data_IF_772971309178
#
_entry.id   IF_772971309178
#
_cell.length_a   1.000
_cell.length_b   1.000
_cell.length_c   1.000
_cell.angle_alpha   90.00
_cell.angle_beta   90.00
_cell.angle_gamma   90.00
#
_symmetry.space_group_name_H-M   'P 1'
#
loop_
_entity.id
_entity.type
_entity.pdbx_description
1 polymer ?
#
# COMPACT_ATOMS: atom_id res chain seq x y z
N UNK A 1 -34.97 -42.80 -1.95
CA UNK A 1 -34.35 -42.42 -0.97
C UNK A 1 -33.64 -40.98 -1.60
N UNK A 2 -33.63 -39.77 -0.98
CA UNK A 2 -32.92 -38.88 -1.18
C UNK A 2 -31.50 -38.71 0.14
N UNK A 3 -30.92 -38.59 -0.87
CA UNK A 3 -29.47 -38.14 0.30
C UNK A 3 -29.60 -36.75 0.33
N UNK A 4 -29.62 -36.33 1.42
CA UNK A 4 -29.80 -34.98 2.05
C UNK A 4 -28.22 -33.93 1.60
N UNK A 5 -29.01 -32.89 1.55
CA UNK A 5 -28.16 -32.05 1.39
C UNK A 5 -27.63 -31.66 2.40
N UNK A 6 -25.89 -32.04 2.88
CA UNK A 6 -24.91 -31.06 3.22
C UNK A 6 -25.21 -30.18 4.05
N UNK A 7 -25.54 -29.63 5.34
CA UNK A 7 -26.11 -28.10 5.78
C UNK A 7 -25.00 -27.20 5.65
N UNK A 8 -23.47 -27.34 4.84
CA UNK A 8 -22.25 -27.08 4.51
C UNK A 8 -21.87 -26.41 3.26
N UNK A 9 -22.85 -26.95 2.32
CA UNK A 9 -22.42 -26.52 0.96
C UNK A 9 -22.77 -24.94 0.80
N UNK A 10 -21.13 -24.13 1.19
CA UNK A 10 -21.22 -22.72 0.29
C UNK A 10 -22.28 -23.05 -0.75
N UNK A 11 -23.31 -21.87 -1.22
CA UNK A 11 -23.77 -21.62 -2.71
C UNK A 11 -22.69 -21.81 -3.48
N UNK A 12 -23.01 -22.36 -4.45
CA UNK A 12 -22.09 -22.21 -6.05
C UNK A 12 -21.80 -21.04 -6.73
N UNK A 13 -21.72 -20.19 -5.90
CA UNK A 13 -20.79 -18.28 -6.32
C UNK A 13 -19.76 -18.68 -5.78
N UNK A 14 -18.82 -18.15 -6.66
CA UNK A 14 -17.44 -17.41 -6.41
C UNK A 14 -17.50 -16.64 -5.35
N UNK A 15 -18.10 -17.52 -3.83
CA UNK A 15 -17.40 -16.19 -3.05
C UNK A 15 -16.29 -16.18 -1.96
N UNK A 16 -15.41 -14.95 -2.51
CA UNK A 16 -14.20 -14.41 -2.07
C UNK A 16 -13.93 -13.59 -1.18
N UNK A 17 -13.87 -14.18 -0.07
CA UNK A 17 -12.97 -12.62 0.97
C UNK A 17 -11.44 -13.02 1.12
N UNK A 18 -10.87 -11.99 0.44
CA UNK A 18 -9.16 -11.73 0.48
C UNK A 18 -9.10 -10.49 1.29
N UNK A 19 -7.61 -10.04 0.97
CA UNK A 19 -6.87 -9.39 1.58
C UNK A 19 -7.34 -8.49 2.66
N UNK A 20 -7.75 -8.93 3.80
CA UNK A 20 -8.05 -8.22 5.08
C UNK A 20 -7.13 -7.31 5.50
N UNK A 21 -7.68 -6.14 6.00
CA UNK A 21 -6.02 -5.26 6.70
C UNK A 21 -7.55 -4.72 7.98
N UNK A 22 -6.46 -4.46 9.00
CA UNK A 22 -7.17 -3.49 9.89
C UNK A 22 -6.28 -2.82 10.77
N UNK A 23 -6.66 -1.71 11.51
CA UNK A 23 -6.15 -0.26 11.95
C UNK A 23 -6.82 0.43 13.04
N UNK A 24 -6.32 0.43 14.07
CA UNK A 24 -7.26 1.34 15.05
C UNK A 24 -6.47 2.79 14.86
N UNK A 25 -7.77 3.50 14.50
CA UNK A 25 -7.40 5.36 14.97
C UNK A 25 -7.32 5.79 16.22
N UNK A 26 -6.92 7.47 16.25
CA UNK A 26 -6.44 8.19 16.93
C UNK A 26 -7.52 7.82 18.22
N UNK A 27 -8.72 7.79 17.95
CA UNK A 27 -10.36 8.37 18.56
C UNK A 27 -10.27 6.28 19.31
N UNK A 28 -9.60 5.48 19.03
CA UNK A 28 -9.80 4.30 19.58
C UNK A 28 -10.95 3.59 18.48
N UNK A 29 -11.36 3.89 17.46
CA UNK A 29 -12.41 2.93 16.53
C UNK A 29 -11.07 2.14 15.60
N UNK A 30 -11.83 0.82 15.70
CA UNK A 30 -11.24 0.34 14.43
C UNK A 30 -11.68 -0.21 13.33
N UNK A 31 -11.36 -0.06 12.30
CA UNK A 31 -11.29 0.09 11.04
C UNK A 31 -11.06 -0.95 10.69
N UNK A 32 -11.41 -2.13 10.17
CA UNK A 32 -11.47 -2.95 9.12
C UNK A 32 -11.48 -2.46 7.54
N UNK A 33 -11.02 -3.33 6.53
CA UNK A 33 -11.33 -3.85 5.19
C UNK A 33 -10.86 -5.23 4.97
N UNK A 34 -11.44 -5.13 3.75
CA UNK A 34 -11.31 -7.11 2.93
C UNK A 34 -11.92 -6.69 1.34
N UNK A 35 -11.21 -7.08 0.80
CA UNK A 35 -11.91 -7.63 -0.57
C UNK A 35 -13.52 -8.22 -0.18
N UNK A 36 -14.46 -8.34 -0.66
CA UNK A 36 -15.26 -9.13 -0.84
C UNK A 36 -15.56 -9.66 -2.77
N UNK A 37 -15.45 -10.65 -3.37
CA UNK A 37 -15.89 -10.62 -4.54
C UNK A 37 -17.49 -11.56 -4.40
N UNK A 38 -18.86 -10.95 -4.72
CA UNK A 38 -20.05 -12.05 -4.73
C UNK A 38 -20.42 -12.10 -5.84
N UNK A 39 -19.78 -12.74 -6.65
CA UNK A 39 -20.42 -13.06 -8.04
C UNK A 39 -21.75 -13.57 -8.26
N UNK A 40 -22.13 -14.01 -7.44
CA UNK A 40 -23.54 -14.08 -7.52
C UNK A 40 -24.26 -13.52 -7.89
N UNK A 41 -25.33 -13.77 -8.90
CA UNK A 41 -26.14 -12.50 -9.46
C UNK A 41 -26.20 -11.69 -9.25
N UNK A 42 -25.51 -10.16 -9.44
CA UNK A 42 -26.02 -8.72 -8.60
C UNK A 42 -25.59 -8.48 -7.83
N UNK A 43 -24.50 -8.97 -7.17
CA UNK A 43 -23.21 -8.98 -6.11
C UNK A 43 -21.94 -7.71 -6.60
N UNK A 44 -21.53 -7.02 -5.24
CA UNK A 44 -20.57 -6.38 -5.68
C UNK A 44 -19.00 -6.96 -5.43
N UNK A 45 -18.41 -6.72 -6.22
CA UNK A 45 -17.04 -7.13 -5.86
C UNK A 45 -15.96 -5.64 -5.71
N UNK A 46 -15.27 -5.92 -4.53
CA UNK A 46 -14.66 -4.55 -4.30
C UNK A 46 -14.03 -4.55 -2.76
N UNK A 47 -13.84 -3.52 -2.31
CA UNK A 47 -13.41 -3.66 -1.10
C UNK A 47 -14.45 -2.99 -0.13
N UNK A 48 -14.66 -3.64 0.76
CA UNK A 48 -15.72 -3.14 2.17
C UNK A 48 -14.91 -2.74 3.74
N UNK A 49 -15.69 -2.23 4.28
CA UNK A 49 -15.30 -2.26 5.47
C UNK A 49 -16.45 -2.32 6.54
N UNK A 50 -16.00 -2.03 7.66
CA UNK A 50 -16.80 -2.08 9.01
C UNK A 50 -16.01 -1.71 10.20
N UNK A 51 -16.49 -0.98 11.01
CA UNK A 51 -16.03 -0.81 12.01
C UNK A 51 -15.87 -1.13 13.65
N UNK A 52 -15.69 -0.41 14.56
CA UNK A 52 -15.59 -1.28 16.17
C UNK A 52 -15.30 -0.04 16.77
N UNK A 53 -16.50 0.78 17.81
CA UNK A 53 -16.18 1.59 18.54
C UNK A 53 -16.26 1.18 20.22
N UNK A 54 -15.66 -0.08 19.86
CA UNK A 54 -16.02 -0.28 21.36
C UNK A 54 -14.88 -2.15 21.44
N UNK A 55 -14.04 -1.61 21.15
CA UNK A 55 -12.19 -2.37 21.26
C UNK A 55 -12.86 -4.26 20.81
N UNK A 56 -13.55 -4.07 19.41
CA UNK A 56 -14.12 -5.19 18.57
C UNK A 56 -15.23 -6.09 19.42
N UNK A 57 -15.72 -5.75 20.15
CA UNK A 57 -16.74 -6.84 21.03
C UNK A 57 -18.30 -6.24 19.77
N UNK A 58 -18.40 -5.53 19.29
CA UNK A 58 -19.17 -5.18 18.04
C UNK A 58 -18.97 -4.26 16.90
N UNK A 59 -19.20 -5.06 15.27
CA UNK A 59 -18.85 -4.40 14.24
C UNK A 59 -19.89 -3.58 13.79
N UNK A 60 -19.79 -2.59 12.96
CA UNK A 60 -20.99 -1.71 11.50
C UNK A 60 -21.32 -3.02 11.29
N UNK A 61 -22.59 -2.91 10.21
CA UNK A 61 -22.97 -3.72 8.95
C UNK A 61 -21.56 -3.50 7.76
N UNK A 62 -21.23 -4.56 7.57
CA UNK A 62 -20.37 -4.40 6.27
C UNK A 62 -21.14 -3.58 4.93
N UNK A 63 -19.82 -2.23 4.80
CA UNK A 63 -20.41 -1.39 3.70
C UNK A 63 -19.06 -1.30 2.66
N UNK A 64 -19.88 -1.17 1.08
CA UNK A 64 -18.85 -1.01 0.11
C UNK A 64 -18.29 0.18 0.53
N UNK A 65 -16.69 0.58 0.08
CA UNK A 65 -15.80 1.73 -0.15
C UNK A 65 -15.95 2.03 -1.73
N UNK A 66 -16.31 3.26 -1.48
CA UNK A 66 -16.62 4.07 -2.73
C UNK A 66 -15.20 4.41 -3.88
N UNK A 67 -15.46 3.83 -4.86
CA UNK A 67 -14.12 4.75 -5.88
C UNK A 67 -14.68 5.39 -6.28
N UNK A 68 -13.84 6.13 -7.53
CA UNK A 68 -13.70 7.32 -7.99
C UNK A 68 -15.13 7.57 -8.92
N UNK A 69 -15.86 6.20 -9.36
CA UNK A 69 -16.63 6.32 -10.22
C UNK A 69 -18.25 6.41 -9.67
N UNK A 70 -17.87 5.95 -8.14
CA UNK A 70 -19.21 5.57 -7.36
C UNK A 70 -20.35 4.52 -8.32
N UNK A 71 -19.92 3.78 -8.89
CA UNK A 71 -20.68 2.77 -9.58
C UNK A 71 -20.06 1.71 -9.88
N UNK A 72 -18.99 1.30 -10.13
CA UNK A 72 -17.75 0.01 -9.50
C UNK A 72 -16.69 0.20 -10.29
N UNK A 73 -15.30 0.14 -9.29
CA UNK A 73 -14.39 -0.81 -9.96
C UNK A 73 -14.24 -1.18 -8.63
N UNK A 74 -14.06 -2.53 -9.47
CA UNK A 74 -13.20 -3.64 -8.82
C UNK A 74 -11.79 -3.29 -7.27
N UNK A 75 -11.72 -2.76 -7.05
CA UNK A 75 -10.39 -2.55 -6.22
C UNK A 75 -10.38 -3.29 -5.28
N UNK A 76 -9.23 -4.05 -5.43
CA UNK A 76 -8.24 -5.54 -4.27
C UNK A 76 -6.99 -4.46 -4.01
N UNK A 77 -6.90 -5.33 -2.75
CA UNK A 77 -5.79 -5.35 -2.06
C UNK A 77 -5.29 -4.30 -1.44
N UNK A 78 -6.10 -3.57 -0.55
CA UNK A 78 -6.25 -2.68 -0.23
C UNK A 78 -5.29 -2.37 1.28
N UNK A 79 -4.50 -1.79 1.76
CA UNK A 79 -3.52 -2.02 2.73
C UNK A 79 -4.05 -0.08 3.60
N UNK A 80 -3.69 -0.35 4.50
CA UNK A 80 -4.24 1.01 5.69
C UNK A 80 -3.02 1.35 6.17
N UNK A 81 -2.50 2.87 6.62
CA UNK A 81 -1.99 3.61 7.13
C UNK A 81 -2.95 4.87 8.06
N UNK A 82 -2.30 4.59 9.39
CA UNK A 82 -2.71 5.90 9.94
C UNK A 82 -2.18 6.83 10.06
N UNK A 83 -2.44 8.17 9.27
CA UNK A 83 -1.99 9.53 9.76
C UNK A 83 -2.66 10.02 10.92
N UNK A 84 -1.47 10.27 11.69
CA UNK A 84 -1.50 10.31 13.32
C UNK A 84 -1.92 11.71 13.36
N UNK A 85 -1.27 12.35 12.38
CA UNK A 85 -1.54 13.92 13.07
C UNK A 85 -3.02 14.79 12.32
N UNK A 86 -3.66 13.79 11.93
CA UNK A 86 -4.98 14.34 11.35
C UNK A 86 -6.16 13.67 11.86
N UNK A 87 -5.91 12.58 12.35
CA UNK A 87 -6.94 11.05 12.51
C UNK A 87 -7.00 10.55 11.38
N UNK A 88 -6.40 10.38 10.17
CA UNK A 88 -7.01 9.66 9.04
C UNK A 88 -6.49 8.75 8.69
N UNK A 89 -7.16 8.10 8.37
CA UNK A 89 -6.76 6.36 7.80
C UNK A 89 -6.30 6.67 5.93
N UNK A 90 -5.38 6.18 5.63
CA UNK A 90 -5.33 6.25 4.11
C UNK A 90 -5.39 4.84 3.80
N UNK A 91 -5.91 4.42 2.54
CA UNK A 91 -5.61 2.99 2.14
C UNK A 91 -5.25 3.03 0.82
N UNK A 92 -4.14 2.49 0.82
CA UNK A 92 -3.77 2.11 -0.97
C UNK A 92 -4.38 1.04 -1.29
N UNK A 93 -4.90 1.15 -2.54
CA UNK A 93 -5.36 0.66 -2.92
C UNK A 93 -4.83 -0.09 -4.69
N UNK A 94 -5.12 -1.52 -5.30
CA UNK A 94 -5.10 -1.76 -6.71
C UNK A 94 -6.55 -1.82 -7.10
N UNK A 95 -6.78 -0.91 -7.92
CA UNK A 95 -7.76 -0.31 -8.96
C UNK A 95 -7.78 -1.94 -9.92
N UNK A 96 -8.64 -2.37 -10.28
CA UNK A 96 -8.67 -3.41 -11.75
C UNK A 96 -8.61 -2.57 -12.70
N UNK A 97 -9.20 -1.78 -13.08
CA UNK A 97 -9.20 -0.96 -14.33
C UNK A 97 -7.61 -0.64 -14.58
N UNK A 98 -7.32 -0.95 -16.20
CA UNK A 98 -6.50 -0.51 -17.13
C UNK A 98 -4.62 -1.14 -16.54
N UNK A 99 -4.70 -2.40 -16.24
CA UNK A 99 -4.06 -3.35 -16.07
C UNK A 99 -3.38 -3.23 -14.09
N UNK A 100 -4.37 -2.39 -13.53
CA UNK A 100 -3.79 -2.31 -12.20
C UNK A 100 -3.64 -0.99 -11.50
N UNK A 101 -3.85 0.24 -12.15
CA UNK A 101 -3.32 0.93 -11.15
C UNK A 101 -3.36 1.63 -9.82
N UNK A 102 -2.70 2.06 -8.77
CA UNK A 102 -2.21 2.21 -7.95
C UNK A 102 -3.29 3.58 -7.28
N UNK A 103 -4.09 3.89 -6.32
CA UNK A 103 -4.71 4.69 -5.51
C UNK A 103 -4.47 5.22 -4.40
N UNK A 104 -5.29 6.23 -3.71
CA UNK A 104 -5.15 6.54 -2.01
C UNK A 104 -6.67 6.56 -2.10
N UNK A 105 -7.66 5.89 -1.31
CA UNK A 105 -8.55 6.64 -0.73
C UNK A 105 -8.31 7.04 0.97
N UNK A 106 -9.21 8.09 1.57
CA UNK A 106 -8.98 8.52 2.75
C UNK A 106 -10.25 8.34 3.61
N UNK A 107 -9.85 7.37 4.93
CA UNK A 107 -11.21 7.56 5.64
C UNK A 107 -10.72 8.63 7.44
N UNK A 108 -11.82 9.54 7.54
CA UNK A 108 -12.13 10.89 8.28
C UNK A 108 -12.46 9.92 9.03
N UNK A 109 -11.28 9.80 10.66
CA UNK A 109 -11.73 9.42 12.14
C UNK A 109 -12.75 10.10 12.74
N UNK A 110 -12.59 11.65 12.26
CA UNK A 110 -13.45 12.63 13.18
C UNK A 110 -15.16 12.23 13.04
N UNK A 111 -14.92 11.92 11.56
CA UNK A 111 -16.46 11.63 11.11
C UNK A 111 -16.97 10.01 11.43
N UNK A 112 -15.85 9.23 11.42
CA UNK A 112 -15.83 7.99 10.65
C UNK A 112 -16.21 7.68 9.43
N UNK A 113 -16.07 8.04 8.74
CA UNK A 113 -16.67 7.99 7.50
C UNK A 113 -15.47 8.12 5.87
N UNK A 114 -15.32 7.12 5.18
CA UNK A 114 -14.75 6.69 3.58
C UNK A 114 -15.35 8.96 2.92
N UNK A 115 -14.48 8.92 2.64
CA UNK A 115 -14.44 9.90 1.50
C UNK A 115 -15.47 9.59 0.32
N UNK A 116 -16.47 10.64 0.06
CA UNK A 116 -16.76 10.38 -0.51
C UNK A 116 -17.05 10.13 -2.33
N UNK A 117 -17.79 8.96 -3.34
CA UNK A 117 -17.26 8.90 -4.69
C UNK A 117 -16.50 9.97 -5.69
N UNK A 118 -15.40 9.74 -6.17
CA UNK A 118 -14.89 11.05 -6.94
C UNK A 118 -14.22 11.64 -5.81
N UNK A 119 -14.15 11.81 -4.66
CA UNK A 119 -13.61 12.97 -3.30
C UNK A 119 -12.81 11.82 -3.09
N UNK A 120 -11.29 12.51 -3.03
CA UNK A 120 -9.94 11.86 -2.32
C UNK A 120 -9.46 10.53 -3.01
N UNK A 121 -9.55 10.30 -3.91
CA UNK A 121 -9.37 9.50 -4.81
C UNK A 121 -7.78 9.83 -5.24
N UNK A 122 -6.68 9.48 -5.21
CA UNK A 122 -5.74 9.88 -5.66
C UNK A 122 -5.02 9.22 -6.59
N UNK A 123 -4.65 9.40 -7.76
CA UNK A 123 -3.59 8.41 -8.56
C UNK A 123 -1.94 8.55 -7.64
N UNK A 124 -1.76 7.38 -7.63
CA UNK A 124 -0.56 7.42 -7.02
C UNK A 124 0.37 6.80 -8.29
N UNK A 125 0.01 5.83 -9.06
CA UNK A 125 0.91 5.21 -9.87
C UNK A 125 -0.68 4.73 -11.12
N UNK A 126 -0.54 5.23 -12.60
CA UNK A 126 -1.36 5.19 -13.62
C UNK A 126 -0.98 5.14 -14.75
N UNK A 127 0.07 3.78 -15.16
CA UNK A 127 0.93 3.52 -16.43
C UNK A 127 -0.18 2.76 -17.18
N UNK A 128 0.41 2.14 -18.07
CA UNK A 128 0.64 1.02 -19.37
C UNK A 128 0.92 -0.34 -18.18
N UNK A 129 2.01 -0.58 -17.31
CA UNK A 129 2.14 -1.27 -17.08
C UNK A 129 1.09 -2.27 -15.85
N UNK A 130 1.65 -3.52 -15.23
CA UNK A 130 0.56 -3.91 -14.45
C UNK A 130 0.94 -3.27 -12.93
N UNK A 131 0.53 -2.59 -11.92
CA UNK A 131 0.58 -2.08 -10.79
C UNK A 131 0.19 -2.64 -9.87
N UNK A 132 0.62 -3.80 -8.64
CA UNK A 132 0.05 -4.42 -7.89
C UNK A 132 0.16 -4.16 -6.71
N UNK A 133 -0.27 -5.07 -5.45
CA UNK A 133 0.45 -4.96 -4.16
C UNK A 133 0.84 -3.83 -3.91
N UNK A 134 -0.32 -2.65 -3.49
CA UNK A 134 0.51 -1.56 -2.53
C UNK A 134 1.01 -1.95 -1.86
N UNK A 135 1.19 -1.07 -0.93
CA UNK A 135 1.72 -0.78 0.53
C UNK A 135 1.59 0.87 0.80
N UNK A 136 1.24 1.52 2.15
CA UNK A 136 1.39 2.67 2.13
C UNK A 136 1.80 2.72 3.79
N UNK A 137 2.63 3.80 4.07
CA UNK A 137 3.14 4.24 5.21
C UNK A 137 2.55 5.85 5.83
N UNK A 138 2.26 6.17 6.66
CA UNK A 138 2.75 7.25 6.89
C UNK A 138 3.90 7.99 8.34
N UNK A 139 4.98 8.88 7.73
CA UNK A 139 5.59 9.10 8.87
C UNK A 139 5.14 10.83 9.01
N UNK A 140 5.13 11.01 10.58
CA UNK A 140 5.07 12.29 11.17
C UNK A 140 6.05 12.96 10.84
N UNK A 141 7.00 12.50 10.88
CA UNK A 141 8.33 13.47 11.28
C UNK A 141 8.67 14.73 9.68
N UNK A 142 8.23 14.02 9.09
CA UNK A 142 8.18 14.79 7.40
C UNK A 142 6.80 15.16 6.79
N UNK A 143 6.03 14.98 7.79
CA UNK A 143 4.27 14.79 7.14
C UNK A 143 3.90 14.26 5.86
N UNK A 144 4.29 13.18 6.04
CA UNK A 144 4.27 12.58 4.30
C UNK A 144 4.03 11.13 4.49
N UNK A 145 3.30 10.48 3.62
CA UNK A 145 2.70 9.54 2.61
C UNK A 145 4.01 8.72 1.98
N UNK A 146 3.97 7.29 2.03
CA UNK A 146 5.33 6.71 1.43
C UNK A 146 4.03 5.37 0.86
N UNK A 147 4.19 4.91 -0.42
CA UNK A 147 3.64 4.08 -1.17
C UNK A 147 4.17 3.57 -1.98
N UNK A 148 4.47 2.06 -1.45
CA UNK A 148 5.03 1.14 -2.03
C UNK A 148 3.91 -0.04 -3.53
N UNK A 149 4.86 -0.46 -4.63
CA UNK A 149 3.59 -1.33 -5.06
C UNK A 149 4.81 -2.31 -5.92
N UNK A 150 4.49 -3.50 -6.95
CA UNK A 150 4.95 -4.03 -7.39
C UNK A 150 4.73 -3.40 -9.09
N UNK A 151 5.34 -3.07 -9.76
CA UNK A 151 5.33 -3.34 -11.51
C UNK A 151 5.54 -4.18 -12.40
N UNK A 152 5.39 -4.27 -12.97
CA UNK A 152 5.61 -5.01 -14.79
C UNK A 152 4.72 -5.49 -15.77
N UNK A 153 5.93 -5.29 -16.79
CA UNK A 153 5.19 -4.76 -18.00
C UNK A 153 4.01 -5.47 -18.60
N UNK A 154 3.83 -6.75 -18.34
CA UNK A 154 2.11 -7.85 -18.09
C UNK A 154 2.74 -8.64 -17.00
N UNK A 155 1.84 -9.66 -17.14
CA UNK A 155 1.14 -10.70 -16.31
C UNK A 155 2.51 -12.32 -16.63
N UNK A 156 2.65 -11.66 -17.61
CA UNK A 156 3.80 -12.69 -18.00
C UNK A 156 5.33 -12.61 -18.01
N UNK A 157 5.54 -11.07 -16.97
CA UNK A 157 6.89 -10.55 -16.85
C UNK A 157 7.14 -11.33 -15.55
N UNK A 158 8.53 -11.94 -15.51
CA UNK A 158 9.07 -12.37 -14.60
C UNK A 158 10.07 -11.48 -13.74
N UNK A 159 9.95 -10.11 -14.33
CA UNK A 159 11.14 -9.13 -13.87
C UNK A 159 9.99 -8.30 -13.27
N UNK A 160 9.17 -8.58 -12.09
CA UNK A 160 8.59 -7.49 -11.24
C UNK A 160 9.38 -6.95 -10.73
N UNK A 161 9.33 -5.40 -10.47
CA UNK A 161 10.14 -4.52 -9.60
C UNK A 161 9.40 -4.03 -8.37
N UNK A 162 9.29 -3.59 -7.53
CA UNK A 162 9.18 -3.35 -6.47
C UNK A 162 9.50 -0.97 -6.46
N UNK A 163 8.47 -0.63 -6.59
CA UNK A 163 8.53 0.85 -6.42
C UNK A 163 8.32 1.28 -5.60
N UNK A 164 8.51 2.63 -4.92
CA UNK A 164 8.05 3.64 -4.37
C UNK A 164 7.45 5.03 -4.64
N UNK A 165 6.96 5.99 -4.13
CA UNK A 165 6.55 7.42 -4.19
C UNK A 165 6.69 8.03 -3.00
N UNK A 166 6.98 9.04 -2.63
CA UNK A 166 6.36 9.75 -1.72
C UNK A 166 5.86 10.82 -1.91
N UNK A 167 5.04 11.75 -1.01
CA UNK A 167 4.11 12.24 -1.20
C UNK A 167 5.38 13.82 -1.04
N UNK A 168 5.24 15.35 -1.99
CA UNK A 168 5.48 16.25 -1.43
C UNK A 168 5.24 16.30 -0.02
N UNK A 169 5.92 17.01 0.33
CA UNK A 169 6.18 17.59 1.87
C UNK A 169 5.06 18.99 2.00
N UNK A 170 4.32 18.52 3.00
CA UNK A 170 3.02 20.18 3.45
C UNK A 170 1.66 19.91 2.41
N UNK A 171 1.68 18.34 1.74
CA UNK A 171 0.78 18.72 0.66
C UNK A 171 -0.38 17.70 1.61
N UNK A 172 -0.26 16.87 2.41
CA UNK A 172 -1.64 16.42 3.00
C UNK A 172 -2.11 17.61 3.36
N UNK A 173 -3.63 17.45 3.31
CA UNK A 173 -4.25 16.15 3.21
C UNK A 173 -4.86 15.59 1.70
N UNK A 174 -3.88 16.55 0.54
CA UNK A 174 -4.32 16.12 -0.75
C UNK A 174 -3.06 15.67 -1.58
N UNK A 175 -2.29 14.49 -0.95
CA UNK A 175 -1.14 14.66 -1.03
C UNK A 175 -0.86 14.51 -2.64
N UNK A 176 0.21 14.97 -2.61
CA UNK A 176 0.86 15.18 -4.51
C UNK A 176 2.21 14.48 -4.25
N UNK A 177 2.45 14.07 -6.12
CA UNK A 177 3.69 13.01 -6.20
C UNK A 177 4.60 13.56 -6.62
N UNK A 178 6.18 13.16 -6.30
CA UNK A 178 7.25 13.46 -7.26
C UNK A 178 7.13 12.07 -8.04
N UNK A 179 8.13 11.53 -8.97
CA UNK A 179 8.36 10.62 -10.33
C UNK A 179 8.39 9.24 -9.35
N UNK A 180 7.68 8.01 -9.73
CA UNK A 180 7.73 7.03 -8.82
C UNK A 180 9.76 6.54 -8.95
N UNK A 181 10.24 6.29 -7.92
CA UNK A 181 11.31 5.30 -7.85
C UNK A 181 11.48 3.77 -8.00
N UNK A 182 12.25 2.80 -8.75
CA UNK A 182 12.69 2.02 -8.53
C UNK A 182 13.46 0.79 -7.32
N UNK A 183 13.24 0.05 -6.54
CA UNK A 183 13.90 -0.35 -5.75
C UNK A 183 14.40 -1.00 -6.13
N UNK A 184 16.04 -1.20 -6.57
CA UNK A 184 16.83 -1.98 -6.69
C UNK A 184 17.40 -2.97 -5.86
N UNK A 185 17.85 -3.88 -5.65
CA UNK A 185 18.46 -4.86 -4.65
C UNK A 185 20.08 -4.61 -5.61
N UNK A 186 21.18 -3.78 -5.08
CA UNK A 186 21.97 -3.30 -5.20
C UNK A 186 23.06 -4.79 -4.85
N UNK A 187 23.17 -5.58 -5.55
CA UNK A 187 24.93 -6.32 -5.54
C UNK A 187 25.87 -6.12 -5.16
N UNK A 188 26.35 -5.17 -3.79
CA UNK A 188 27.44 -4.59 -3.76
C UNK A 188 28.53 -5.59 -4.11
N UNK A 189 29.46 -5.61 -5.26
CA UNK A 189 30.46 -6.43 -5.54
C UNK A 189 31.16 -6.15 -4.43
N UNK A 190 31.52 -7.46 -3.72
CA UNK A 190 32.85 -7.95 -2.21
C UNK A 190 33.88 -7.10 -2.82
N UNK A 191 33.98 -6.13 -2.02
CA UNK A 191 35.66 -5.48 -2.27
C UNK A 191 36.55 -6.51 -1.65
N UNK A 192 36.80 -7.12 -2.89
CA UNK A 192 38.25 -8.08 -2.15
C UNK A 192 39.52 -7.18 -3.01
N UNK A 193 39.97 -6.42 -1.86
CA UNK A 193 41.32 -5.33 -1.91
C UNK A 193 41.93 -6.72 -1.95
N UNK A 194 42.66 -7.01 -3.13
CA UNK A 194 43.96 -7.84 -3.11
C UNK A 194 45.16 -6.58 -3.52
N UNK A 195 46.03 -6.77 -3.07
CA UNK A 195 47.33 -6.38 -3.07
C UNK A 195 47.68 -6.89 -4.22
N UNK A 196 48.38 -5.19 -4.70
CA UNK A 196 49.26 -5.62 -6.30
C UNK A 196 50.11 -6.44 -6.35
N UNK A 197 49.86 -7.48 -7.17
CA UNK A 197 51.02 -8.76 -7.55
C UNK A 197 50.52 -9.53 -8.65
N UNK A 198 50.40 -9.72 -9.99
CA UNK A 198 50.17 -10.47 -10.45
C UNK A 198 48.84 -10.52 -11.23
N UNK A 199 48.44 -9.72 -12.36
CA UNK A 199 47.16 -10.34 -12.80
C UNK A 199 46.92 -11.52 -13.81
N UNK A 200 46.49 -12.50 -13.71
CA UNK A 200 45.71 -13.63 -14.21
C UNK A 200 43.94 -13.02 -14.87
N UNK A 201 44.02 -13.09 -15.85
CA UNK A 201 42.49 -13.08 -16.13
C UNK A 201 41.18 -13.52 -15.25
N UNK A 202 40.43 -13.52 -14.18
CA UNK A 202 39.44 -14.13 -13.41
C UNK A 202 38.10 -13.73 -13.96
N UNK A 203 37.47 -14.43 -14.78
CA UNK A 203 35.61 -14.82 -15.30
C UNK A 203 35.41 -15.02 -14.08
N UNK A 204 34.92 -14.61 -13.68
CA UNK A 204 33.48 -14.84 -12.67
C UNK A 204 32.80 -15.59 -12.28
N UNK A 205 32.96 -17.18 -12.45
CA UNK A 205 31.76 -18.13 -11.93
C UNK A 205 30.75 -17.91 -10.86
N UNK A 206 29.70 -17.60 -10.85
CA UNK A 206 28.07 -17.39 -10.58
C UNK A 206 28.26 -17.84 -8.71
N UNK A 207 27.98 -16.65 -7.68
CA UNK A 207 26.91 -17.09 -6.91
C UNK A 207 27.54 -15.83 -5.93
N UNK A 208 26.83 -14.68 -5.38
CA UNK A 208 27.16 -13.65 -4.46
C UNK A 208 25.92 -13.63 -3.93
N UNK A 209 25.79 -14.42 -2.60
CA UNK A 209 24.64 -14.33 -1.37
C UNK A 209 24.58 -13.14 -1.07
N UNK A 210 23.56 -12.25 -1.40
CA UNK A 210 22.92 -11.04 -0.69
C UNK A 210 22.62 -11.00 1.06
N UNK A 211 23.64 -10.21 1.58
CA UNK A 211 23.36 -10.09 2.86
C UNK A 211 23.17 -8.71 3.71
N UNK A 212 22.55 -7.97 2.87
CA UNK A 212 22.69 -6.08 3.22
C UNK A 212 21.80 -5.63 2.46
N UNK A 213 20.50 -4.79 2.70
CA UNK A 213 20.43 -3.87 2.39
C UNK A 213 20.63 -2.40 2.06
N UNK A 214 21.69 -1.82 1.03
CA UNK A 214 22.14 -0.26 1.52
C UNK A 214 21.18 0.62 1.05
N UNK A 215 20.36 1.17 1.51
CA UNK A 215 19.42 2.71 1.22
C UNK A 215 20.39 3.65 0.33
N UNK A 216 20.44 4.10 -1.09
CA UNK A 216 20.68 5.09 -0.87
C UNK A 216 20.64 6.51 -0.71
N UNK A 217 21.36 6.78 0.11
CA UNK A 217 21.08 7.76 1.13
C UNK A 217 20.81 9.15 0.09
N UNK A 218 19.19 9.30 0.02
CA UNK A 218 18.70 11.07 0.03
C UNK A 218 19.91 11.94 0.70
N UNK A 219 20.50 12.71 -0.07
CA UNK A 219 21.20 14.22 0.67
C UNK A 219 20.11 15.25 1.15
N UNK A 220 20.29 14.67 2.34
CA UNK A 220 19.25 15.91 3.29
C UNK A 220 20.67 16.64 3.65
N UNK A 221 20.52 18.01 3.02
CA UNK A 221 21.01 18.93 3.89
C UNK A 221 20.74 19.25 5.25
N UNK A 222 21.37 18.66 6.47
CA UNK A 222 20.95 18.95 7.57
C UNK A 222 21.66 20.26 8.26
N UNK A 223 20.37 21.25 8.06
CA UNK A 223 21.13 22.56 9.04
C UNK A 223 21.09 22.03 10.49
N UNK A 224 22.36 22.39 10.93
CA UNK A 224 22.51 21.97 12.17
C UNK A 224 21.53 23.09 13.17
N UNK A 225 20.34 23.08 14.08
CA UNK A 225 20.11 23.72 14.98
C UNK A 225 20.85 24.67 15.52
N UNK A 226 21.00 26.09 15.60
CA UNK A 226 21.92 26.55 16.62
C UNK A 226 21.87 26.45 18.03
N UNK A 227 22.60 26.07 18.89
CA UNK A 227 22.19 25.79 20.68
C UNK A 227 22.15 27.33 21.11
N UNK A 228 20.61 27.24 22.17
CA UNK A 228 20.37 28.42 22.48
C UNK A 228 21.01 28.33 23.75
N UNK A 229 21.50 29.20 24.01
CA UNK A 229 22.06 29.20 25.57
C UNK A 229 21.51 29.44 26.82
N UNK A 230 21.10 28.81 27.74
CA UNK A 230 20.10 28.80 28.85
C UNK A 230 20.48 30.36 29.57
N UNK A 231 19.41 31.22 29.94
CA UNK A 231 19.69 31.99 30.67
C UNK A 231 19.44 31.52 32.40
N UNK A 232 20.49 31.79 32.76
CA UNK A 232 20.67 32.02 34.86
C UNK A 232 19.44 32.09 35.74
#
# INVERSE_FOLDING_TARGET
MGRGQDPGQLPRGNYRIAYPDVIYDNDGTILATWRKNDNATGGVDGIFSSQSTNNGATWSAAAAVPDASGTDAAHIMGQLALDTSRNQVWMAYRNSANGGDIYLKRWDGTTNAWAAAGVGHIAVATTADVETRPAVGYVADTDALWVTWHRYANAGNASARLYYVRSNTGTLPNPTWGPPISIRLACAPRRTTRPWWWATPYTPTSSTKCTTMTTAAATSTHYAPAAAARPV
#
